data_IF_591785908669
#
_entry.id   IF_591785908669
#
_cell.length_a   1.000
_cell.length_b   1.000
_cell.length_c   1.000
_cell.angle_alpha   90.00
_cell.angle_beta   90.00
_cell.angle_gamma   90.00
#
_symmetry.space_group_name_H-M   'P 1'
#
loop_
_entity.id
_entity.type
_entity.pdbx_description
1 polymer ?
#
# COMPACT_ATOMS: atom_id res chain seq x y z
N UNK A 1 14.69 -8.28 -20.88
CA UNK A 1 13.88 -7.49 -21.34
C UNK A 1 13.88 -6.10 -20.10
N UNK A 2 14.25 -5.21 -20.57
CA UNK A 2 14.34 -3.98 -19.69
C UNK A 2 12.52 -3.55 -18.83
N UNK A 3 12.71 -3.84 -17.86
CA UNK A 3 11.19 -3.20 -17.62
C UNK A 3 11.20 -2.00 -16.55
N UNK A 4 10.71 -1.27 -17.95
CA UNK A 4 10.38 0.47 -17.89
C UNK A 4 9.31 0.40 -17.18
N UNK A 5 8.43 -0.47 -17.11
CA UNK A 5 6.40 0.05 -17.30
C UNK A 5 6.12 0.54 -15.63
N UNK A 6 6.25 0.35 -14.66
CA UNK A 6 5.93 0.82 -13.69
C UNK A 6 7.54 1.85 -12.87
N UNK A 7 7.89 2.49 -13.28
CA UNK A 7 8.69 3.61 -12.64
C UNK A 7 8.40 4.38 -11.90
N UNK A 8 7.53 3.83 -11.28
CA UNK A 8 6.43 5.10 -9.80
C UNK A 8 7.87 5.44 -9.17
N UNK A 9 8.10 6.78 -8.73
CA UNK A 9 8.44 7.57 -8.01
C UNK A 9 8.60 6.98 -6.56
N UNK A 10 9.71 6.12 -6.40
CA UNK A 10 9.30 5.42 -4.61
C UNK A 10 9.10 6.64 -3.92
N UNK A 11 9.52 7.96 -3.67
CA UNK A 11 9.00 8.98 -2.53
C UNK A 11 7.91 8.90 -2.87
N UNK A 12 6.77 8.91 -3.90
CA UNK A 12 5.51 9.80 -4.35
C UNK A 12 4.72 8.20 -3.44
N UNK A 13 5.25 7.09 -3.93
CA UNK A 13 4.37 6.30 -3.21
C UNK A 13 4.45 5.99 -1.79
N UNK A 14 5.86 6.76 -1.02
CA UNK A 14 5.54 6.84 0.24
C UNK A 14 4.38 7.53 0.37
N UNK A 15 4.46 9.19 -0.30
CA UNK A 15 4.06 9.93 0.34
C UNK A 15 2.24 9.73 0.38
N UNK A 16 1.56 9.07 -0.85
CA UNK A 16 0.24 8.66 -0.87
C UNK A 16 0.04 7.75 0.23
N UNK A 17 1.01 6.96 0.30
CA UNK A 17 0.72 5.61 1.91
C UNK A 17 0.66 6.13 2.80
N UNK A 18 2.02 6.97 3.23
CA UNK A 18 1.69 8.26 4.55
C UNK A 18 0.12 8.96 4.31
N UNK A 19 0.14 9.70 3.84
CA UNK A 19 -1.34 10.45 3.24
C UNK A 19 -2.37 9.50 3.36
N UNK A 20 -2.46 8.63 3.00
CA UNK A 20 -3.68 7.20 3.20
C UNK A 20 -3.52 7.04 4.78
N UNK A 21 -2.64 6.56 5.26
CA UNK A 21 -2.57 6.63 6.88
C UNK A 21 -2.87 7.63 7.47
N UNK A 22 -2.80 8.88 7.09
CA UNK A 22 -3.27 9.80 7.88
C UNK A 22 -4.45 10.29 7.85
N UNK A 23 -5.48 10.07 6.83
CA UNK A 23 -6.50 10.53 6.36
C UNK A 23 -7.49 9.92 7.24
N UNK A 24 -6.53 8.12 7.36
CA UNK A 24 -7.46 7.10 7.75
C UNK A 24 -7.42 7.36 9.47
N UNK A 25 -6.56 8.09 10.19
CA UNK A 25 -6.51 8.04 11.57
C UNK A 25 -7.51 9.06 11.67
N UNK A 26 -7.72 10.66 10.70
CA UNK A 26 -8.43 11.69 10.77
C UNK A 26 -9.90 10.85 10.77
N UNK A 27 -10.41 10.60 10.23
CA UNK A 27 -11.07 9.60 9.39
C UNK A 27 -11.82 8.98 10.84
N UNK A 28 -11.08 8.09 11.43
CA UNK A 28 -11.62 7.18 12.71
C UNK A 28 -11.94 8.51 14.21
N UNK A 29 -10.95 9.21 14.01
CA UNK A 29 -10.80 10.24 15.48
C UNK A 29 -12.07 10.85 15.49
N UNK A 30 -12.67 11.49 14.21
CA UNK A 30 -14.34 12.11 14.06
C UNK A 30 -15.66 10.98 14.46
N UNK A 31 -15.10 9.76 13.82
CA UNK A 31 -16.02 8.53 14.36
C UNK A 31 -16.29 8.43 15.93
N UNK A 32 -15.14 8.05 16.35
CA UNK A 32 -14.73 7.97 18.25
C UNK A 32 -14.91 9.52 18.55
N UNK A 33 -15.17 10.81 18.07
CA UNK A 33 -16.08 11.98 19.04
C UNK A 33 -17.17 11.52 18.56
N UNK A 34 -17.98 10.90 17.76
CA UNK A 34 -19.72 10.94 17.32
C UNK A 34 -19.97 12.13 16.62
N UNK A 35 -18.80 12.97 15.86
CA UNK A 35 -18.63 13.93 15.13
C UNK A 35 -18.58 13.36 14.00
N UNK A 36 -19.84 13.30 12.88
CA UNK A 36 -19.88 13.02 11.37
C UNK A 36 -18.91 13.96 10.90
N UNK A 37 -17.44 12.87 10.24
CA UNK A 37 -16.73 13.05 9.74
C UNK A 37 -17.20 14.14 8.14
N UNK A 38 -16.25 15.11 7.62
CA UNK A 38 -17.25 15.48 6.24
C UNK A 38 -16.64 14.80 5.62
N UNK A 39 -17.88 14.46 4.81
CA UNK A 39 -18.17 13.59 3.68
C UNK A 39 -17.07 13.59 2.60
N UNK A 40 -16.24 14.76 2.38
CA UNK A 40 -15.06 14.82 1.56
C UNK A 40 -13.69 14.51 2.06
N UNK A 41 -13.82 14.05 3.74
CA UNK A 41 -12.42 13.59 4.26
C UNK A 41 -12.29 12.09 3.96
N UNK A 42 -13.85 11.36 4.19
CA UNK A 42 -13.97 10.34 4.17
C UNK A 42 -13.34 9.92 2.36
N UNK A 43 -14.13 10.56 1.48
CA UNK A 43 -14.07 10.33 0.26
C UNK A 43 -12.36 10.11 0.02
N UNK A 44 -11.84 10.96 0.51
CA UNK A 44 -10.47 11.28 0.14
C UNK A 44 -9.68 10.60 0.73
N UNK A 45 -9.83 9.80 1.61
CA UNK A 45 -9.24 8.77 2.42
C UNK A 45 -9.85 7.45 1.87
N UNK A 46 -10.60 6.78 1.24
CA UNK A 46 -10.72 5.57 0.86
C UNK A 46 -9.90 5.65 -0.57
N UNK A 47 -10.46 7.00 -1.39
CA UNK A 47 -9.72 7.10 -3.06
C UNK A 47 -7.88 6.79 -2.61
N UNK A 48 -7.23 7.80 -1.64
CA UNK A 48 -5.87 7.32 -1.64
C UNK A 48 -5.35 6.16 -0.65
N UNK A 49 -6.45 4.87 0.13
CA UNK A 49 -6.44 4.17 0.63
C UNK A 49 -6.46 2.89 -0.62
N UNK A 50 -7.22 3.03 -1.86
CA UNK A 50 -7.53 2.30 -3.19
C UNK A 50 -6.35 2.50 -3.76
N UNK A 51 -5.74 3.97 -4.00
CA UNK A 51 -4.75 4.01 -4.50
C UNK A 51 -3.55 2.86 -4.20
N UNK A 52 -3.23 3.17 -2.95
CA UNK A 52 -2.24 2.51 -1.81
C UNK A 52 -2.09 1.19 -2.63
N UNK A 53 -3.32 0.95 -2.27
CA UNK A 53 -4.15 -0.94 -2.88
C UNK A 53 -3.20 -1.00 -4.44
N UNK A 54 -3.55 -0.35 -5.44
CA UNK A 54 -3.39 -0.60 -6.59
C UNK A 54 -2.05 -0.80 -6.91
N UNK A 55 -1.31 0.34 -6.00
CA UNK A 55 0.27 0.50 -6.32
C UNK A 55 1.24 -0.91 -5.92
N UNK A 56 0.25 -1.46 -4.55
CA UNK A 56 0.98 -2.82 -3.89
C UNK A 56 0.72 -3.91 -4.65
N UNK A 57 -0.83 -3.87 -5.78
CA UNK A 57 -1.38 -4.93 -6.21
C UNK A 57 -0.28 -4.98 -7.26
N UNK A 58 0.14 -3.71 -7.92
CA UNK A 58 0.83 -3.46 -9.43
C UNK A 58 2.21 -4.38 -9.26
N UNK A 59 2.96 -3.96 -8.02
CA UNK A 59 4.05 -4.55 -7.52
C UNK A 59 3.99 -5.68 -7.14
N UNK A 60 3.45 -6.57 -6.77
CA UNK A 60 2.90 -7.90 -6.62
C UNK A 60 3.21 -8.57 -7.47
N UNK A 61 2.14 -8.04 -8.51
CA UNK A 61 1.81 -8.94 -9.39
C UNK A 61 2.86 -9.03 -10.65
N UNK A 62 3.75 -7.69 -10.72
CA UNK A 62 5.01 -7.69 -11.34
C UNK A 62 5.97 -8.75 -11.38
N UNK A 63 6.33 -8.96 -10.19
CA UNK A 63 7.64 -9.34 -9.39
C UNK A 63 7.46 -10.86 -9.21
N UNK A 64 8.88 -11.32 -9.42
CA UNK A 64 8.61 -12.87 -9.07
C UNK A 64 8.52 -13.18 -8.37
N UNK A 65 7.97 -12.52 -7.05
CA UNK A 65 8.43 -13.34 -5.37
C UNK A 65 7.76 -14.99 -5.40
N UNK A 66 8.02 -15.55 -4.48
CA UNK A 66 7.71 -16.93 -4.05
C UNK A 66 6.36 -16.57 -2.94
N UNK A 67 6.38 -15.62 -2.01
CA UNK A 67 5.22 -15.34 -1.05
C UNK A 67 3.92 -14.17 -1.59
N UNK A 68 3.63 -14.31 -2.96
CA UNK A 68 2.71 -13.31 -3.42
C UNK A 68 1.15 -13.79 -2.21
N UNK A 69 0.84 -14.83 -2.30
CA UNK A 69 -0.51 -15.25 -1.82
C UNK A 69 -0.50 -15.09 -0.04
N UNK A 70 0.45 -14.78 0.43
CA UNK A 70 0.78 -14.40 1.92
C UNK A 70 0.39 -12.63 2.12
N UNK A 71 1.06 -11.99 1.09
CA UNK A 71 0.97 -10.49 0.90
C UNK A 71 -0.81 -10.18 0.59
N UNK A 72 -1.17 -10.77 -0.56
CA UNK A 72 -2.88 -10.73 -0.83
C UNK A 72 -3.66 -11.11 0.30
N UNK A 73 -3.55 -11.67 1.28
CA UNK A 73 -4.09 -12.32 2.36
C UNK A 73 -3.68 -11.31 3.44
N UNK A 74 -2.45 -10.61 3.29
CA UNK A 74 -2.18 -9.55 4.42
C UNK A 74 -3.06 -8.62 4.01
N UNK A 75 -3.18 -8.50 2.94
CA UNK A 75 -3.78 -7.29 2.60
C UNK A 75 -5.33 -7.39 2.60
N UNK A 76 -6.18 -8.27 2.47
CA UNK A 76 -7.44 -8.33 2.91
C UNK A 76 -7.66 -8.46 4.59
N UNK A 77 -7.21 -8.99 5.12
CA UNK A 77 -6.86 -8.30 6.80
C UNK A 77 -7.04 -7.73 7.13
N UNK A 78 -5.65 -6.74 6.90
CA UNK A 78 -5.21 -5.29 7.50
C UNK A 78 -4.55 -4.09 6.46
N UNK A 79 -6.08 -4.28 5.63
CA UNK A 79 -6.12 -3.10 4.23
C UNK A 79 -4.99 -1.97 4.37
N UNK A 80 -5.36 -1.37 5.51
CA UNK A 80 -4.75 0.16 6.06
C UNK A 80 -3.09 0.06 6.20
N UNK A 81 -2.58 -1.13 6.78
CA UNK A 81 -0.97 -1.49 7.57
C UNK A 81 -0.43 -2.33 6.17
N UNK A 82 -0.98 -2.81 5.51
CA UNK A 82 -0.44 -3.49 4.09
C UNK A 82 0.46 -3.21 3.72
N UNK A 83 0.04 -1.54 2.89
CA UNK A 83 0.62 -0.97 2.42
C UNK A 83 2.11 -0.34 2.85
N UNK A 84 2.33 -0.32 4.30
CA UNK A 84 3.03 0.57 4.74
C UNK A 84 3.86 -0.90 4.75
N UNK A 85 3.77 -2.11 5.61
CA UNK A 85 4.58 -2.97 6.00
C UNK A 85 5.22 -3.48 4.35
N UNK A 86 4.30 -3.59 3.89
CA UNK A 86 5.05 -4.37 2.05
C UNK A 86 6.08 -2.93 1.51
N UNK A 87 5.83 -1.98 1.55
CA UNK A 87 6.49 -0.97 1.43
C UNK A 87 8.43 -0.81 2.17
N UNK A 88 7.61 -1.01 3.19
CA UNK A 88 9.21 -1.37 3.96
C UNK A 88 9.98 -2.76 4.13
N UNK A 89 9.13 -3.71 3.25
CA UNK A 89 9.98 -4.53 3.47
C UNK A 89 10.33 -5.08 1.74
N UNK A 90 9.46 -4.23 0.87
CA UNK A 90 10.14 -4.73 -0.66
C UNK A 90 11.37 -4.48 -0.61
N UNK A 91 12.47 -3.44 -0.49
CA UNK A 91 14.28 -3.76 -0.17
C UNK A 91 14.68 -5.15 0.12
N UNK A 92 13.87 -6.00 1.06
CA UNK A 92 13.85 -6.95 1.31
C UNK A 92 13.90 -8.11 0.68
N UNK A 93 12.39 -7.96 0.18
CA UNK A 93 11.92 -8.94 -1.16
C UNK A 93 12.57 -9.04 -2.19
N UNK A 94 13.00 -7.82 -2.55
CA UNK A 94 14.25 -7.31 -3.60
C UNK A 94 15.22 -8.12 -3.53
N UNK A 95 16.00 -8.19 -2.26
CA UNK A 95 17.23 -8.63 -2.25
C UNK A 95 16.65 -10.08 -1.85
N UNK A 96 15.88 -11.04 -1.87
CA UNK A 96 15.35 -12.36 -1.47
C UNK A 96 14.95 -12.90 -3.27
N UNK A 97 14.44 -11.71 -3.87
CA UNK A 97 14.57 -12.10 -5.47
C UNK A 97 15.42 -12.44 -6.10
N UNK A 98 16.63 -11.55 -5.65
CA UNK A 98 17.80 -11.48 -6.56
C UNK A 98 18.97 -13.14 -5.98
N UNK A 99 18.46 -13.54 -4.86
CA UNK A 99 19.14 -14.10 -4.14
C UNK A 99 18.69 -15.90 -4.44
N UNK A 100 17.30 -16.08 -4.39
CA UNK A 100 16.49 -17.27 -4.85
C UNK A 100 15.57 -17.22 -6.15
N UNK A 101 15.75 -16.06 -7.31
CA UNK A 101 15.13 -15.97 -8.61
C UNK A 101 15.82 -16.94 -9.53
N UNK A 102 16.48 -17.52 -9.32
CA UNK A 102 17.12 -18.86 -10.73
C UNK A 102 16.11 -19.92 -10.62
#
# INVERSE_FOLDING_TARGET
MEYSAFKVNSRLVWIIVISSVLLTIVALMYLLQEGAAPKVIIHAAMILSASAWLIVIGDIAYRKFYHKKFWIIFMVFFPSITPIVYLFQRKNLERLESKFGS
#
